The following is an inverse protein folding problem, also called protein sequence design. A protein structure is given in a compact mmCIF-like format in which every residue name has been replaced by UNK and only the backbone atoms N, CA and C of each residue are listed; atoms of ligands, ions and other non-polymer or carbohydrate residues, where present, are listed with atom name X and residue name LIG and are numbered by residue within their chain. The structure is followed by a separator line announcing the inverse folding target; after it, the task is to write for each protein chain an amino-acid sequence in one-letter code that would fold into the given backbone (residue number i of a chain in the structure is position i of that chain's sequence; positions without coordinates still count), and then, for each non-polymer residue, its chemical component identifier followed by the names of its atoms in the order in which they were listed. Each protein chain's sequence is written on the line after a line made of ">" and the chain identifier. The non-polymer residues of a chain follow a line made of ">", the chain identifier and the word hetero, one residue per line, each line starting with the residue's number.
data_IF_464918907044
#
_entry.id   IF_464918907044
#
_cell.length_a   1.000
_cell.length_b   1.000
_cell.length_c   1.000
_cell.angle_alpha   90.00
_cell.angle_beta   90.00
_cell.angle_gamma   90.00
#
_symmetry.space_group_name_H-M   'P 1'
#
loop_
_entity.id
_entity.type
_entity.pdbx_description
1 polymer ?
#
# COMPACT_ATOMS: atom_id res chain seq x y z
N UNK A 1 -8.25 -17.32 -3.74
CA UNK A 1 -6.72 -17.13 -3.46
C UNK A 1 -6.34 -16.93 -4.79
N UNK A 2 -6.78 -16.52 -5.78
CA UNK A 2 -6.61 -16.33 -6.97
C UNK A 2 -5.83 -15.14 -7.42
N UNK A 3 -6.11 -13.53 -7.02
CA UNK A 3 -6.12 -12.91 -7.50
C UNK A 3 -4.72 -12.48 -8.31
N UNK A 4 -3.48 -12.65 -7.36
CA UNK A 4 -2.43 -12.81 -8.13
C UNK A 4 -1.87 -13.53 -9.42
N UNK A 5 -2.52 -14.69 -9.04
CA UNK A 5 -1.87 -15.49 -10.44
C UNK A 5 -3.45 -14.98 -11.71
N UNK A 6 -4.18 -14.32 -11.37
CA UNK A 6 -5.31 -13.59 -12.45
C UNK A 6 -4.59 -12.33 -12.88
N UNK A 7 -3.95 -11.55 -12.33
CA UNK A 7 -3.31 -10.08 -12.25
C UNK A 7 -1.96 -10.61 -12.80
N UNK A 8 -1.80 -11.31 -12.44
CA UNK A 8 -0.29 -11.28 -12.48
C UNK A 8 0.61 -10.03 -11.25
N UNK A 9 -0.14 -9.59 -10.66
CA UNK A 9 0.25 -8.32 -10.16
C UNK A 9 0.90 -8.43 -8.87
N UNK A 10 1.43 -7.40 -7.75
CA UNK A 10 1.60 -7.83 -6.64
C UNK A 10 0.21 -7.34 -5.54
N UNK A 11 -0.57 -7.82 -4.73
CA UNK A 11 -1.46 -7.76 -4.29
C UNK A 11 -1.36 -7.96 -2.65
N UNK A 12 -2.48 -6.74 -2.30
CA UNK A 12 -2.06 -6.43 -0.84
C UNK A 12 -3.53 -6.49 -0.01
N UNK A 13 -3.64 -6.76 1.00
CA UNK A 13 -4.50 -7.60 1.94
C UNK A 13 -5.27 -5.57 2.62
N UNK A 14 -6.31 -5.11 2.63
CA UNK A 14 -6.63 -4.34 3.03
C UNK A 14 -8.19 -4.38 4.02
N UNK A 15 -7.84 -3.58 5.10
CA UNK A 15 -9.27 -3.39 5.90
C UNK A 15 -10.30 -1.53 6.10
N UNK A 16 -10.97 -1.44 6.00
CA UNK A 16 -11.31 -0.14 6.12
C UNK A 16 -11.89 -0.01 7.52
N UNK A 17 -10.98 1.33 7.83
CA UNK A 17 -11.02 1.92 9.44
C UNK A 17 -11.44 2.75 9.44
N UNK A 18 -11.84 3.49 10.91
CA UNK A 18 -12.09 4.56 11.24
C UNK A 18 -11.14 5.77 10.65
N UNK A 19 -11.62 7.12 10.56
CA UNK A 19 -10.68 8.35 9.94
C UNK A 19 -9.37 8.56 11.17
N UNK A 20 -9.87 8.51 12.34
CA UNK A 20 -9.23 8.73 13.52
C UNK A 20 -8.21 7.56 13.18
N UNK A 21 -7.86 6.23 13.13
CA UNK A 21 -7.20 5.18 12.93
C UNK A 21 -5.85 5.23 11.81
N UNK A 22 -6.26 6.46 10.63
CA UNK A 22 -5.36 6.63 9.24
C UNK A 22 -4.04 6.86 9.77
N UNK A 23 -3.69 7.77 11.22
CA UNK A 23 -2.37 8.06 11.61
C UNK A 23 -1.53 6.83 11.77
N UNK A 24 -1.93 5.82 11.60
CA UNK A 24 -1.79 4.15 12.38
C UNK A 24 -0.74 2.91 11.34
N UNK A 25 -1.06 3.77 9.84
CA UNK A 25 -1.37 2.46 9.08
C UNK A 25 -0.95 3.48 7.49
N UNK A 26 -0.21 2.58 6.93
CA UNK A 26 -0.60 2.91 5.35
C UNK A 26 -1.88 2.97 4.86
N UNK A 27 -2.69 3.49 3.74
CA UNK A 27 -3.80 3.45 3.96
C UNK A 27 -3.51 3.86 1.98
N UNK A 28 -4.39 2.82 1.76
CA UNK A 28 -4.27 3.20 -0.25
C UNK A 28 -5.39 4.07 -0.65
N UNK A 29 -4.95 4.67 -1.82
CA UNK A 29 -5.74 5.73 -2.61
C UNK A 29 -6.04 4.60 -3.95
N UNK A 30 -7.10 3.98 -4.26
CA UNK A 30 -7.51 3.03 -5.15
C UNK A 30 -8.06 4.16 -6.36
N UNK A 31 -7.48 3.56 -7.59
CA UNK A 31 -8.07 4.30 -9.00
C UNK A 31 -9.63 3.72 -9.33
N UNK A 32 -9.72 2.49 -9.41
CA UNK A 32 -10.69 1.56 -9.33
C UNK A 32 -10.72 0.51 -8.67
N UNK A 33 -12.20 0.26 -8.50
CA UNK A 33 -12.84 -1.35 -7.86
C UNK A 33 -13.31 -1.51 -8.42
N UNK A 34 -13.16 -3.35 -8.78
CA UNK A 34 -14.11 -4.37 -9.35
C UNK A 34 -14.27 -5.45 -7.98
N UNK A 35 -15.67 -5.21 -7.50
CA UNK A 35 -15.70 -5.68 -6.27
C UNK A 35 -15.17 -5.71 -5.21
N UNK A 36 -14.36 -6.78 -4.38
CA UNK A 36 -13.51 -6.18 -3.65
C UNK A 36 -11.68 -6.21 -3.68
N UNK A 37 -11.76 -6.03 -5.29
CA UNK A 37 -10.03 -5.74 -5.65
C UNK A 37 -10.35 -4.21 -6.43
N UNK A 38 -9.10 -3.56 -5.37
CA UNK A 38 -8.55 -1.93 -5.87
C UNK A 38 -7.50 -2.33 -6.52
N UNK A 39 -7.17 -1.37 -7.67
CA UNK A 39 -6.41 -0.98 -8.41
C UNK A 39 -5.92 0.22 -7.60
N UNK A 40 -4.85 -0.19 -6.72
CA UNK A 40 -3.99 1.05 -6.27
C UNK A 40 -3.53 1.86 -6.94
N UNK A 41 -3.38 3.24 -6.93
CA UNK A 41 -3.13 4.25 -7.30
C UNK A 41 -1.77 5.13 -6.17
N UNK A 42 -2.25 4.94 -5.58
CA UNK A 42 -0.98 5.82 -4.73
C UNK A 42 -1.30 5.00 -3.02
N UNK A 43 -0.23 5.32 -2.20
CA UNK A 43 -0.38 4.90 -0.97
C UNK A 43 0.18 5.83 -0.15
N UNK A 44 -0.58 6.28 1.12
CA UNK A 44 -0.06 7.10 1.78
C UNK A 44 0.26 6.27 3.77
N UNK A 45 1.83 6.73 3.96
CA UNK A 45 2.11 6.26 5.13
C UNK A 45 1.46 7.16 6.32
N UNK A 46 0.72 6.76 7.31
CA UNK A 46 0.16 7.58 8.84
C UNK A 46 -0.46 8.99 7.98
N UNK A 47 -1.51 9.07 7.05
CA UNK A 47 -1.94 10.56 6.21
C UNK A 47 -2.68 10.98 8.07
N UNK A 48 -3.20 12.53 7.81
CA UNK A 48 -3.92 13.36 8.58
C UNK A 48 -5.59 12.56 8.30
N UNK A 49 -6.24 12.66 9.48
CA UNK A 49 -7.83 12.21 9.20
C UNK A 49 -8.55 13.11 8.15
N UNK A 50 -9.03 12.47 7.15
CA UNK A 50 -9.73 13.17 6.12
C UNK A 50 -9.11 13.96 5.02
N UNK A 51 -7.51 13.28 5.34
CA UNK A 51 -6.86 13.49 3.52
C UNK A 51 -6.74 12.75 2.47
N UNK A 52 -7.13 10.94 2.89
CA UNK A 52 -7.57 10.06 1.81
C UNK A 52 -8.79 9.92 1.52
N UNK A 53 -9.35 9.53 0.59
CA UNK A 53 -11.20 9.63 -0.26
C UNK A 53 -11.67 8.44 0.56
N UNK A 54 -10.77 7.15 0.89
CA UNK A 54 -11.32 5.65 1.26
C UNK A 54 -10.23 5.59 2.41
N UNK A 55 -10.35 5.15 3.67
CA UNK A 55 -9.78 4.61 4.68
C UNK A 55 -10.15 3.30 4.15
N UNK A 56 -8.65 2.96 3.77
CA UNK A 56 -8.63 1.38 3.47
C UNK A 56 -7.43 1.19 4.19
N UNK A 57 -6.98 0.79 5.14
CA UNK A 57 -5.84 0.40 5.45
C UNK A 57 -5.30 -1.04 5.49
N UNK A 58 -3.54 -1.04 5.02
CA UNK A 58 -3.17 -2.03 4.54
C UNK A 58 -2.68 -2.77 5.84
N UNK A 59 -2.97 -4.20 5.76
CA UNK A 59 -3.09 -5.33 6.63
C UNK A 59 -1.93 -6.19 6.61
N UNK A 60 -0.62 -6.13 6.61
CA UNK A 60 0.49 -7.23 7.62
C UNK A 60 0.49 -8.46 6.38
N UNK A 61 -0.07 -8.32 4.96
CA UNK A 61 -0.30 -9.54 3.89
C UNK A 61 -0.05 -9.27 2.47
N UNK A 62 1.01 -9.90 2.09
CA UNK A 62 1.61 -8.92 1.01
C UNK A 62 1.46 -10.83 0.07
N UNK A 63 1.09 -10.50 -1.01
CA UNK A 63 1.95 -11.57 -2.50
C UNK A 63 2.90 -10.56 -3.42
N UNK A 64 3.73 -10.62 -3.11
CA UNK A 64 5.08 -9.18 -3.57
C UNK A 64 5.16 -10.51 -5.17
N UNK A 65 5.87 -9.80 -6.29
CA UNK A 65 6.31 -10.04 -7.21
C UNK A 65 7.75 -10.24 -7.02
N UNK A 66 8.62 -11.08 -7.40
CA UNK A 66 10.43 -10.41 -6.92
C UNK A 66 11.16 -9.36 -7.36
N UNK A 67 10.48 -8.35 -8.01
CA UNK A 67 10.57 -7.20 -8.50
C UNK A 67 11.04 -6.01 -7.58
N UNK A 68 9.94 -6.31 -6.69
CA UNK A 68 10.22 -5.74 -5.10
C UNK A 68 11.47 -5.76 -4.19
N UNK A 69 12.64 -6.18 -4.48
CA UNK A 69 13.94 -6.72 -3.54
C UNK A 69 14.20 -5.50 -4.62
N UNK A 70 14.47 -5.15 -6.32
CA UNK A 70 14.55 -4.39 -6.66
C UNK A 70 14.40 -2.77 -6.62
N UNK A 71 13.29 -2.86 -6.05
CA UNK A 71 12.31 -1.24 -5.67
C UNK A 71 13.16 -1.23 -4.19
N UNK A 72 13.44 -1.94 -3.00
CA UNK A 72 13.90 -2.15 -1.76
C UNK A 72 15.52 -1.49 -1.80
N UNK A 73 16.11 -1.82 -2.37
CA UNK A 73 17.56 -2.39 -2.75
C UNK A 73 18.00 -0.55 -3.03
N UNK A 74 17.29 0.44 -3.64
CA UNK A 74 17.05 1.67 -4.36
C UNK A 74 16.20 2.50 -2.85
N UNK A 75 15.79 1.93 -1.76
CA UNK A 75 15.15 2.58 -1.00
C UNK A 75 15.98 3.62 -0.12
N UNK A 76 15.55 4.59 0.42
CA UNK A 76 16.49 5.23 1.60
C UNK A 76 15.36 5.43 3.06
N UNK A 77 16.45 5.53 4.13
CA UNK A 77 15.39 5.82 5.47
C UNK A 77 14.14 6.62 5.30
N UNK A 78 13.37 6.16 5.60
CA UNK A 78 12.20 7.00 5.55
C UNK A 78 11.26 7.18 6.90
N UNK A 79 10.74 7.10 6.83
CA UNK A 79 9.48 7.58 8.31
C UNK A 79 10.01 6.68 9.33
N UNK A 80 10.36 6.85 10.55
CA UNK A 80 10.76 5.90 11.67
C UNK A 80 12.10 6.02 11.91
N UNK A 81 12.93 6.11 10.46
CA UNK A 81 14.55 5.94 10.67
C UNK A 81 14.66 4.11 10.29
N UNK A 82 13.72 3.82 9.33
CA UNK A 82 13.53 2.42 8.51
C UNK A 82 13.40 2.74 7.42
N UNK A 83 13.50 1.17 6.67
CA UNK A 83 13.77 1.48 5.01
C UNK A 83 11.38 0.80 4.63
N UNK A 84 11.29 1.75 4.64
CA UNK A 84 9.89 1.08 4.21
C UNK A 84 9.40 0.72 3.20
N UNK A 85 8.66 -0.19 3.49
CA UNK A 85 8.30 -1.29 1.96
C UNK A 85 6.81 -0.68 1.36
N UNK A 86 6.45 0.04 1.94
CA UNK A 86 5.55 1.17 1.56
C UNK A 86 6.00 2.16 0.13
N UNK A 87 7.36 2.50 0.34
CA UNK A 87 7.76 3.59 -0.50
C UNK A 87 8.39 2.22 -1.51
N UNK A 88 8.48 1.41 -1.54
CA UNK A 88 9.12 0.47 -2.27
C UNK A 88 8.32 -0.18 -3.59
N UNK A 89 6.91 0.14 -2.71
CA UNK A 89 5.80 -0.70 -3.76
C UNK A 89 5.37 0.59 -4.22
N UNK A 90 5.35 1.80 -4.15
CA UNK A 90 5.39 3.47 -5.33
C UNK A 90 6.02 3.29 -6.49
N UNK A 91 7.11 2.41 -6.11
CA UNK A 91 8.36 2.43 -6.99
C UNK A 91 9.39 3.49 -7.23
N UNK A 92 9.38 4.42 -5.91
CA UNK A 92 10.66 4.94 -5.32
C UNK A 92 10.62 6.01 -5.60
N UNK A 93 9.84 7.40 -6.10
CA UNK A 93 9.97 8.52 -5.90
C UNK A 93 8.86 9.07 -5.30
N UNK A 94 9.09 10.10 -4.26
CA UNK A 94 8.94 11.00 -2.93
C UNK A 94 7.82 11.67 -3.38
#
# INVERSE_FOLDING_TARGET
>A
MNQHEATGSPVISVLPISDKETQRYGIVDPFSCDDRLYQVKLLMENPTPGYAPLNLAIMGRYIMTPEIFLYLDKQQVGAGGEIQLTDAILGGEP
#
